data_IF_027021127658
#
_entry.id   IF_027021127658
#
_cell.length_a   1.000
_cell.length_b   1.000
_cell.length_c   1.000
_cell.angle_alpha   90.00
_cell.angle_beta   90.00
_cell.angle_gamma   90.00
#
_symmetry.space_group_name_H-M   'P 1'
#
loop_
_entity.id
_entity.type
_entity.pdbx_description
1 polymer ?
#
# COMPACT_ATOMS: atom_id res chain seq x y z
N UNK A 1 -20.70 9.36 2.90
CA UNK A 1 -19.78 7.99 3.17
C UNK A 1 -18.08 8.19 3.41
N UNK A 2 -17.65 7.93 4.59
CA UNK A 2 -16.68 8.46 4.41
C UNK A 2 -15.46 7.77 3.67
N UNK A 3 -14.37 8.69 3.26
CA UNK A 3 -13.65 8.14 2.27
C UNK A 3 -12.14 8.80 2.44
N UNK A 4 -10.77 7.71 1.97
CA UNK A 4 -9.92 8.55 1.80
C UNK A 4 -9.30 8.04 0.70
N UNK A 5 -8.84 8.77 0.07
CA UNK A 5 -7.82 9.09 -0.90
C UNK A 5 -6.30 9.21 -0.82
N UNK A 6 -5.83 7.84 -1.80
CA UNK A 6 -4.49 8.21 -1.85
C UNK A 6 -4.11 9.32 -2.38
N UNK A 7 -3.74 10.55 -2.69
CA UNK A 7 -3.38 11.44 -2.60
C UNK A 7 -1.97 11.60 -3.39
N UNK A 8 -0.70 11.56 -2.74
CA UNK A 8 0.50 11.56 -3.30
C UNK A 8 1.54 10.80 -2.26
N UNK A 9 2.32 10.49 -3.54
CA UNK A 9 3.54 9.50 -2.86
C UNK A 9 4.75 10.15 -2.96
N UNK A 10 5.82 11.19 -2.45
CA UNK A 10 6.74 11.91 -2.24
C UNK A 10 8.26 11.06 -1.70
N UNK A 11 9.11 10.74 -2.61
CA UNK A 11 10.18 10.23 -2.49
C UNK A 11 11.29 11.06 -2.55
N UNK A 12 11.85 11.29 -0.72
CA UNK A 12 13.11 12.06 -0.80
C UNK A 12 14.35 11.34 -0.87
N UNK A 13 15.18 11.82 0.08
CA UNK A 13 16.60 11.00 0.04
C UNK A 13 16.98 9.62 0.85
N UNK A 14 15.87 10.16 2.65
CA UNK A 14 15.66 9.42 3.44
C UNK A 14 14.65 8.78 3.83
N UNK A 15 13.14 9.29 3.00
CA UNK A 15 12.16 9.74 3.47
C UNK A 15 11.06 9.53 2.49
N UNK A 16 10.22 8.57 3.15
CA UNK A 16 8.31 8.49 2.32
C UNK A 16 7.85 9.43 2.57
N UNK A 17 7.22 9.97 1.54
CA UNK A 17 5.99 10.80 2.44
C UNK A 17 5.04 10.57 1.51
N UNK A 18 4.15 10.06 2.46
CA UNK A 18 2.31 9.68 1.84
C UNK A 18 1.41 10.58 1.99
N UNK A 19 0.87 11.40 1.19
CA UNK A 19 -0.62 12.41 1.28
C UNK A 19 -1.81 11.56 1.14
N UNK A 20 -2.87 12.07 1.45
CA UNK A 20 -4.03 11.07 1.71
C UNK A 20 -5.18 12.48 2.06
N UNK A 21 -6.00 12.28 1.54
CA UNK A 21 -7.62 13.09 2.25
C UNK A 21 -8.59 12.04 2.55
N UNK A 22 -8.32 12.34 4.17
CA UNK A 22 -9.91 12.28 4.59
C UNK A 22 -10.72 12.57 4.56
N UNK A 23 -12.13 12.31 3.88
CA UNK A 23 -13.45 13.18 3.56
C UNK A 23 -13.21 14.41 2.69
N UNK A 24 -11.55 14.92 2.41
CA UNK A 24 -11.41 15.99 1.96
C UNK A 24 -10.14 16.53 2.23
N UNK A 25 -10.08 16.28 3.69
CA UNK A 25 -8.51 16.78 4.79
C UNK A 25 -7.73 16.34 3.95
N UNK A 26 -6.31 16.96 3.91
CA UNK A 26 -4.95 16.28 3.67
C UNK A 26 -4.13 16.02 5.01
N UNK A 27 -4.02 14.91 4.88
CA UNK A 27 -3.33 14.29 5.66
C UNK A 27 -1.70 13.88 5.12
N UNK A 28 -0.59 13.74 6.10
CA UNK A 28 0.19 13.51 5.61
C UNK A 28 1.07 12.14 6.71
N UNK A 29 1.58 11.30 6.51
CA UNK A 29 2.48 10.38 7.06
C UNK A 29 3.96 10.56 6.20
N UNK A 30 4.42 10.51 7.28
CA UNK A 30 6.02 10.17 7.01
C UNK A 30 7.16 9.21 7.37
N UNK A 31 7.64 8.13 6.77
CA UNK A 31 8.13 7.04 7.17
C UNK A 31 9.88 7.58 7.14
N UNK A 32 10.64 7.70 7.85
CA UNK A 32 12.30 7.81 7.64
C UNK A 32 13.23 6.86 8.20
N UNK A 33 14.02 6.47 6.80
CA UNK A 33 14.82 5.70 7.22
C UNK A 33 16.30 6.16 7.35
N UNK A 34 16.51 5.83 8.92
CA UNK A 34 18.03 6.77 9.42
C UNK A 34 19.32 5.85 8.42
N UNK A 35 19.64 4.78 7.73
CA UNK A 35 20.17 3.87 7.90
C UNK A 35 20.13 3.66 6.05
N UNK A 36 19.88 4.47 5.35
CA UNK A 36 19.27 3.91 3.83
C UNK A 36 18.64 5.58 3.36
N UNK A 37 20.07 5.45 1.74
CA UNK A 37 19.44 6.55 1.32
C UNK A 37 18.40 5.52 0.13
N UNK A 38 17.63 6.41 -0.47
CA UNK A 38 16.15 5.79 -1.08
C UNK A 38 17.04 6.17 -2.58
N UNK A 39 17.79 7.11 -2.63
CA UNK A 39 18.26 7.98 -3.56
C UNK A 39 19.69 7.22 -3.91
N UNK A 40 20.27 6.22 -3.50
CA UNK A 40 21.24 5.56 -3.89
C UNK A 40 21.24 4.79 -5.22
N UNK A 41 22.27 4.14 -6.22
CA UNK A 41 22.27 4.24 -7.63
C UNK A 41 22.00 2.75 -7.71
N UNK A 42 21.62 2.11 -6.25
CA UNK A 42 21.85 0.56 -6.29
C UNK A 42 19.66 0.46 -6.62
N UNK A 43 19.40 1.24 -5.67
CA UNK A 43 17.34 1.20 -5.47
C UNK A 43 17.13 1.99 -6.32
N UNK A 44 17.76 3.27 -7.41
CA UNK A 44 16.96 4.32 -8.31
C UNK A 44 17.14 3.30 -9.59
N UNK A 45 18.00 2.34 -9.76
CA UNK A 45 18.51 1.80 -11.22
C UNK A 45 16.86 1.60 -12.22
N UNK A 46 15.88 1.10 -11.03
CA UNK A 46 14.59 1.11 -11.77
C UNK A 46 13.65 2.08 -11.02
N UNK A 47 13.24 3.13 -11.95
CA UNK A 47 12.69 3.89 -11.00
C UNK A 47 11.10 3.72 -10.93
N UNK A 48 10.08 2.97 -11.53
CA UNK A 48 9.23 2.11 -11.28
C UNK A 48 8.94 1.10 -10.32
N UNK A 49 10.16 0.13 -9.84
CA UNK A 49 10.45 -0.40 -8.92
C UNK A 49 10.25 0.16 -7.45
N UNK A 50 11.24 1.37 -6.97
CA UNK A 50 10.87 2.19 -6.26
C UNK A 50 9.88 2.85 -6.14
N UNK A 51 9.33 3.44 -6.80
CA UNK A 51 7.55 3.51 -6.95
C UNK A 51 6.88 2.43 -6.37
N UNK A 52 6.44 1.87 -7.26
CA UNK A 52 6.16 0.47 -6.25
C UNK A 52 6.18 -0.04 -5.18
N UNK A 53 7.46 -0.09 -4.60
CA UNK A 53 7.64 -0.57 -3.19
C UNK A 53 7.14 1.04 -2.24
N UNK A 54 7.76 2.22 -2.63
CA UNK A 54 6.48 3.22 -2.16
C UNK A 54 5.02 3.45 -2.37
N UNK A 55 4.98 3.63 -2.95
CA UNK A 55 3.34 3.18 -3.38
C UNK A 55 2.89 1.80 -2.44
N UNK A 56 3.15 0.79 -2.36
CA UNK A 56 3.14 -0.53 -1.96
C UNK A 56 2.92 -0.29 -0.14
N UNK A 57 3.84 0.39 0.11
CA UNK A 57 4.04 0.70 1.66
C UNK A 57 3.12 1.62 1.73
N UNK A 58 3.13 2.87 1.07
CA UNK A 58 1.91 4.01 1.34
C UNK A 58 -0.29 2.78 1.72
N UNK A 59 -0.30 2.31 0.93
CA UNK A 59 -0.98 1.42 0.78
C UNK A 59 -1.57 0.49 2.06
N UNK A 60 -0.02 -0.09 2.46
CA UNK A 60 -0.40 -1.27 3.60
C UNK A 60 -0.26 -0.20 4.56
N UNK A 61 0.54 0.70 5.19
CA UNK A 61 0.20 1.80 6.45
C UNK A 61 -0.87 2.46 6.11
N UNK A 62 -2.00 3.09 5.02
CA UNK A 62 -3.53 2.44 5.28
C UNK A 62 -3.86 1.87 5.77
N UNK A 63 -3.79 0.67 5.78
CA UNK A 63 -4.67 -0.83 6.31
C UNK A 63 -4.02 -0.85 7.38
N UNK A 64 -3.00 -0.57 7.96
CA UNK A 64 -2.58 -0.59 9.37
C UNK A 64 -3.71 0.44 10.76
N UNK A 65 -4.23 1.59 9.99
CA UNK A 65 -5.05 2.08 10.75
C UNK A 65 -6.08 1.57 10.12
N UNK A 66 -6.67 0.65 10.48
CA UNK A 66 -8.20 -0.18 10.14
C UNK A 66 -9.66 -0.26 11.53
N UNK A 67 -9.07 0.80 12.71
CA UNK A 67 -9.66 0.39 13.81
C UNK A 67 -10.61 1.98 13.20
N UNK A 68 -9.95 2.83 12.93
CA UNK A 68 -10.37 4.18 12.32
C UNK A 68 -10.49 4.89 11.00
N UNK A 69 -10.55 3.41 10.25
CA UNK A 69 -10.74 3.68 8.31
C UNK A 69 -12.24 3.74 8.21
N UNK A 70 -11.97 5.23 6.82
CA UNK A 70 -13.32 5.11 6.29
C UNK A 70 -14.03 3.84 5.55
N UNK A 71 -15.04 4.10 5.20
CA UNK A 71 -16.13 3.07 4.26
C UNK A 71 -15.17 2.59 2.62
N UNK A 72 -14.09 3.02 2.61
CA UNK A 72 -13.58 3.01 1.00
C UNK A 72 -12.20 3.89 1.01
N UNK A 73 -11.17 2.78 0.70
CA UNK A 73 -10.10 3.57 0.14
C UNK A 73 -9.82 3.58 -1.18
N UNK A 74 -9.53 4.85 -1.91
CA UNK A 74 -9.08 4.91 -3.21
C UNK A 74 -8.01 5.12 -3.78
N UNK A 75 -7.75 4.12 -4.20
CA UNK A 75 -6.14 3.83 -4.53
C UNK A 75 -6.07 3.86 -6.47
N UNK A 76 -7.11 4.54 -7.25
CA UNK A 76 -7.41 4.56 -8.43
C UNK A 76 -6.10 5.29 -9.33
N UNK A 77 -5.73 6.32 -8.43
CA UNK A 77 -4.69 7.16 -9.04
C UNK A 77 -3.05 6.38 -8.90
N UNK A 78 -2.71 5.13 -8.16
CA UNK A 78 -2.05 4.79 -8.16
C UNK A 78 -1.76 3.43 -9.15
N UNK A 79 -3.23 2.66 -9.36
CA UNK A 79 -3.39 1.16 -9.61
C UNK A 79 -2.49 0.20 -10.30
N UNK A 80 -1.51 1.24 -11.17
CA UNK A 80 -0.47 0.89 -12.52
C UNK A 80 0.77 0.76 -11.45
N UNK A 81 0.90 1.05 -10.69
CA UNK A 81 2.09 0.52 -9.22
C UNK A 81 0.97 -0.28 -7.94
N UNK A 82 0.18 -0.81 -8.27
CA UNK A 82 0.48 -1.59 -6.91
C UNK A 82 -0.10 -2.90 -7.85
N UNK A 83 0.58 -4.23 -7.01
CA UNK A 83 0.57 -5.65 -7.84
C UNK A 83 -0.68 -6.32 -7.00
N UNK A 84 -1.55 -6.48 -8.29
CA UNK A 84 -2.54 -7.16 -8.09
C UNK A 84 -2.92 -8.68 -6.59
N UNK A 85 -1.56 -9.09 -6.31
CA UNK A 85 -1.72 -9.77 -4.86
C UNK A 85 -1.75 -9.06 -3.84
N UNK A 86 -1.25 -8.12 -3.73
CA UNK A 86 -1.14 -6.67 -2.78
C UNK A 86 -2.51 -6.62 -2.62
N UNK A 87 -3.43 -6.54 -3.42
CA UNK A 87 -4.95 -5.96 -2.97
C UNK A 87 -5.72 -7.47 -2.93
N UNK A 88 -5.75 -8.35 -3.51
CA UNK A 88 -6.13 -9.78 -3.13
C UNK A 88 -5.54 -10.01 -1.34
N UNK A 89 -4.31 -9.76 -1.07
CA UNK A 89 -3.55 -9.91 0.39
C UNK A 89 -4.50 -9.14 1.14
N UNK A 90 -4.75 -7.63 0.88
CA UNK A 90 -5.63 -6.82 1.84
C UNK A 90 -6.86 -7.12 2.01
N UNK A 91 -7.77 -7.79 1.03
CA UNK A 91 -8.80 -8.22 1.21
C UNK A 91 -8.91 -9.63 1.76
N UNK A 92 -8.42 -10.35 1.75
CA UNK A 92 -8.30 -11.71 2.60
C UNK A 92 -7.46 -11.02 3.92
N UNK A 93 -6.82 -10.64 4.08
CA UNK A 93 -6.84 -10.59 5.45
C UNK A 93 -7.58 -9.69 6.55
N UNK A 94 -8.10 -8.33 6.25
CA UNK A 94 -8.88 -7.32 6.88
C UNK A 94 -9.67 -7.87 7.41
N UNK A 95 -10.69 -8.58 6.42
CA UNK A 95 -12.13 -8.81 6.67
C UNK A 95 -12.05 -9.67 8.26
N UNK A 96 -10.87 -10.07 8.76
CA UNK A 96 -11.13 -11.69 9.52
C UNK A 96 -10.39 -11.43 10.75
N UNK A 97 -9.38 -10.28 10.78
CA UNK A 97 -7.99 -10.36 12.52
C UNK A 97 -8.47 -9.03 13.09
N UNK A 98 -9.48 -8.14 12.77
CA UNK A 98 -9.17 -6.93 12.99
C UNK A 98 -10.13 -6.46 13.99
N UNK A 99 -9.28 -7.31 15.49
CA UNK A 99 -10.01 -6.91 17.03
C UNK A 99 -10.82 -6.29 16.94
N UNK A 100 -11.90 -6.29 17.79
CA UNK A 100 -12.99 -5.67 18.13
C UNK A 100 -12.50 -4.94 19.45
N UNK A 101 -11.24 -4.23 19.43
CA UNK A 101 -11.37 -3.67 20.70
C UNK A 101 -11.11 -2.41 20.35
N UNK A 102 -11.66 -2.03 20.30
CA UNK A 102 -12.15 -0.18 21.37
C UNK A 102 -12.43 0.88 20.76
N UNK A 103 -12.90 1.12 19.34
CA UNK A 103 -13.65 2.45 19.17
C UNK A 103 -15.15 2.86 18.58
N UNK A 104 -15.34 1.65 17.75
CA UNK A 104 -16.62 1.54 17.76
C UNK A 104 -18.06 0.85 17.69
N UNK A 105 -18.69 0.82 18.77
CA UNK A 105 -20.01 0.97 18.73
C UNK A 105 -21.27 1.00 17.86
N UNK A 106 -21.23 1.53 16.67
CA UNK A 106 -21.79 1.88 15.91
C UNK A 106 -21.55 1.19 14.12
N UNK A 107 -20.93 -0.01 14.47
CA UNK A 107 -20.17 -0.77 13.40
C UNK A 107 -20.02 -2.31 13.57
N UNK A 108 -20.78 -2.38 14.28
CA UNK A 108 -20.40 -4.47 14.43
C UNK A 108 -20.75 -4.75 12.81
N UNK A 109 -21.38 -4.55 12.13
CA UNK A 109 -20.98 -5.10 11.06
C UNK A 109 -19.81 -4.98 9.89
N UNK A 110 -18.96 -3.98 10.17
CA UNK A 110 -17.46 -3.73 9.07
C UNK A 110 -16.82 -4.69 9.25
N UNK A 111 -16.49 -4.64 7.89
CA UNK A 111 -15.84 -5.76 7.30
C UNK A 111 -14.21 -5.54 6.89
N UNK A 112 -13.77 -4.21 6.82
CA UNK A 112 -13.18 -3.48 6.06
C UNK A 112 -13.60 -2.83 5.01
N UNK A 113 -12.57 -1.30 4.80
CA UNK A 113 -12.98 -0.60 3.68
C UNK A 113 -12.80 -1.18 2.48
N UNK A 114 -14.11 -0.81 1.33
CA UNK A 114 -13.70 -1.37 0.15
C UNK A 114 -12.92 -0.55 -0.92
N UNK A 115 -11.76 -1.51 -1.50
CA UNK A 115 -10.74 -0.48 -1.84
C UNK A 115 -11.30 0.10 -3.59
N UNK A 116 -10.91 0.98 -4.04
CA UNK A 116 -11.42 1.28 -4.86
C UNK A 116 -10.52 1.37 -6.32
N UNK A 117 -9.82 0.76 -7.39
CA UNK A 117 -8.76 0.69 -7.89
C UNK A 117 -9.71 0.61 -9.52
N UNK A 118 -8.56 0.57 -10.51
CA UNK A 118 -9.58 0.02 -11.99
C UNK A 118 -8.82 -1.74 -11.97
N UNK A 119 -9.13 -2.12 -12.38
CA UNK A 119 -8.75 -3.92 -12.62
C UNK A 119 -7.86 -3.95 -13.23
N UNK A 120 -8.24 -3.16 -14.79
CA UNK A 120 -7.68 -3.33 -15.49
C UNK A 120 -6.18 -2.68 -15.96
N UNK A 121 -5.92 -1.87 -15.06
CA UNK A 121 -4.80 -1.11 -15.45
C UNK A 121 -3.84 -1.64 -13.94
N UNK A 122 -4.17 -2.36 -12.81
CA UNK A 122 -3.56 -2.68 -11.56
C UNK A 122 -2.69 -3.27 -12.18
N UNK A 123 -0.86 -2.96 -11.47
CA UNK A 123 0.24 -3.63 -11.59
C UNK A 123 0.75 -3.60 -13.38
N UNK A 124 -0.19 -2.52 -13.78
CA UNK A 124 0.59 -2.44 -15.34
C UNK A 124 1.88 -1.51 -15.33
N UNK A 125 2.27 -1.22 -14.57
CA UNK A 125 3.69 -0.29 -14.31
C UNK A 125 4.87 -1.53 -13.28
N UNK A 126 4.24 -2.08 -12.76
CA UNK A 126 4.82 -3.02 -12.02
C UNK A 126 5.93 -4.81 -12.62
N UNK A 127 5.95 -4.13 -13.65
CA UNK A 127 7.03 -5.82 -14.32
C UNK A 127 8.15 -5.81 -13.59
N UNK A 128 8.32 -6.62 -12.72
CA UNK A 128 9.77 -6.42 -11.79
C UNK A 128 10.03 -7.44 -13.11
N UNK A 129 11.42 -7.17 -13.44
CA UNK A 129 12.62 -7.80 -14.21
C UNK A 129 13.40 -8.80 -13.10
N UNK A 130 12.21 -9.95 -13.00
CA UNK A 130 13.03 -10.87 -12.24
C UNK A 130 13.88 -11.45 -13.17
N UNK A 131 14.98 -11.10 -13.24
CA UNK A 131 16.10 -12.03 -14.18
C UNK A 131 17.18 -12.42 -12.79
N UNK A 132 16.79 -12.44 -11.99
CA UNK A 132 17.58 -13.00 -10.72
C UNK A 132 17.33 -14.84 -10.34
N UNK A 133 18.08 -15.75 -11.18
CA UNK A 133 17.54 -17.03 -10.79
C UNK A 133 17.03 -17.55 -9.45
N UNK A 134 16.02 -17.97 -9.34
CA UNK A 134 15.20 -19.30 -8.60
C UNK A 134 16.20 -20.23 -7.98
N UNK A 135 16.97 -20.59 -7.13
CA UNK A 135 17.99 -22.04 -7.29
C UNK A 135 16.52 -22.07 -6.36
N UNK A 136 15.89 -23.08 -6.95
CA UNK A 136 15.07 -23.87 -6.24
C UNK A 136 15.89 -24.88 -6.35
N UNK A 137 16.44 -25.00 -4.55
CA UNK A 137 16.61 -25.95 -3.49
C UNK A 137 15.75 -26.80 -3.37
N UNK A 138 15.24 -27.37 -4.26
CA UNK A 138 14.43 -28.97 -3.86
C UNK A 138 14.98 -29.69 -2.59
N UNK A 139 14.69 -29.72 -1.21
CA UNK A 139 14.80 -30.80 -0.57
C UNK A 139 14.54 -32.25 -0.92
N UNK A 140 15.79 -33.18 -0.90
CA UNK A 140 15.55 -34.37 -1.00
C UNK A 140 14.67 -34.66 0.10
N UNK A 141 13.87 -35.58 0.28
CA UNK A 141 13.92 -36.95 1.04
C UNK A 141 12.83 -37.77 0.60
#
# INVERSE_FOLDING_TARGET
MEKVVFDNVNIGEDTITFKYLLDGDLNTLKVHYKSLSLKEPKLTRDKDALKTFAVSLGVFGFFRFGAVLPAQLDITKYCGWVHPDLVKFLEYTIPHEWSEHRYQIPRLDYKGPEILYKEKELGARSMYCLSGRLVLLSQRR
#
